data_IF_138309318111
#
_entry.id   IF_138309318111
#
_cell.length_a   1.000
_cell.length_b   1.000
_cell.length_c   1.000
_cell.angle_alpha   90.00
_cell.angle_beta   90.00
_cell.angle_gamma   90.00
#
_symmetry.space_group_name_H-M   'P 1'
#
loop_
_entity.id
_entity.type
_entity.pdbx_description
1 polymer ?
#
# COMPACT_ATOMS: atom_id res chain seq x y z
N UNK A 1 -11.31 -6.08 1.50
CA UNK A 1 -10.58 -6.56 0.65
C UNK A 1 -11.44 -7.19 -0.35
N UNK A 2 -10.53 -7.21 -1.60
CA UNK A 2 -10.65 -7.76 -2.87
C UNK A 2 -10.57 -9.79 -2.93
N UNK A 3 -11.32 -10.11 -4.08
CA UNK A 3 -11.68 -11.29 -3.98
C UNK A 3 -10.15 -12.04 -3.50
N UNK A 4 -9.12 -12.51 -3.45
CA UNK A 4 -8.14 -12.71 -2.95
C UNK A 4 -8.25 -12.80 -1.46
N UNK A 5 -8.74 -12.11 -0.96
CA UNK A 5 -8.82 -11.79 0.35
C UNK A 5 -9.57 -12.49 1.56
N UNK A 6 -9.66 -13.04 2.36
CA UNK A 6 -9.97 -14.32 3.40
C UNK A 6 -11.59 -14.49 3.41
N UNK A 7 -12.18 -12.90 3.55
CA UNK A 7 -13.33 -12.88 3.89
C UNK A 7 -14.24 -13.74 2.59
N UNK A 8 -13.69 -12.64 1.77
CA UNK A 8 -14.58 -13.06 0.31
C UNK A 8 -14.21 -14.28 0.01
N UNK A 9 -12.88 -15.09 0.28
CA UNK A 9 -12.47 -16.38 -0.28
C UNK A 9 -13.21 -17.32 0.49
N UNK A 10 -13.92 -17.43 1.63
CA UNK A 10 -15.09 -17.62 2.68
C UNK A 10 -16.04 -18.36 2.10
N UNK A 11 -16.76 -16.60 1.43
CA UNK A 11 -17.88 -16.57 1.54
C UNK A 11 -17.91 -17.73 -0.19
N UNK A 12 -16.86 -17.30 -1.35
CA UNK A 12 -16.80 -18.14 -2.19
C UNK A 12 -16.67 -19.80 -1.81
N UNK A 13 -16.45 -20.20 -0.75
CA UNK A 13 -16.30 -21.53 -0.77
C UNK A 13 -17.43 -22.17 0.28
N UNK A 14 -18.72 -21.24 0.24
CA UNK A 14 -19.42 -20.99 1.19
C UNK A 14 -19.73 -21.57 2.97
N UNK A 15 -18.66 -20.58 3.50
CA UNK A 15 -18.28 -20.74 4.67
C UNK A 15 -18.99 -19.54 5.35
N UNK A 16 -19.89 -19.48 5.61
CA UNK A 16 -20.78 -18.13 6.07
C UNK A 16 -20.47 -17.77 6.99
N UNK A 17 -20.51 -18.72 7.86
CA UNK A 17 -20.18 -18.62 9.57
C UNK A 17 -18.87 -18.15 9.74
N UNK A 18 -17.98 -18.88 9.34
CA UNK A 18 -16.29 -18.46 9.21
C UNK A 18 -15.78 -17.24 8.59
N UNK A 19 -16.56 -16.39 7.80
CA UNK A 19 -16.95 -15.26 6.81
C UNK A 19 -17.10 -14.50 7.94
N UNK A 20 -18.69 -14.51 8.78
CA UNK A 20 -18.93 -13.58 9.61
C UNK A 20 -18.20 -13.37 10.48
N UNK A 21 -17.55 -14.91 11.68
CA UNK A 21 -16.38 -14.77 12.25
C UNK A 21 -15.39 -14.10 12.10
N UNK A 22 -14.31 -14.13 10.79
CA UNK A 22 -13.64 -13.30 10.69
C UNK A 22 -13.91 -11.73 10.49
N UNK A 23 -15.02 -11.39 9.52
CA UNK A 23 -15.23 -10.31 9.31
C UNK A 23 -15.79 -9.49 10.99
N UNK A 24 -16.24 -10.38 11.96
CA UNK A 24 -16.52 -9.66 13.28
C UNK A 24 -15.09 -9.21 13.98
N UNK A 25 -13.99 -10.52 13.88
CA UNK A 25 -12.80 -10.50 14.38
C UNK A 25 -12.26 -8.99 14.54
N UNK A 26 -11.83 -9.22 12.76
CA UNK A 26 -11.45 -7.58 12.16
C UNK A 26 -12.01 -6.07 12.39
N UNK A 27 -13.21 -6.19 12.30
CA UNK A 27 -14.20 -5.07 13.06
C UNK A 27 -13.81 -4.71 14.77
N UNK A 28 -13.74 -6.16 15.08
CA UNK A 28 -13.74 -5.70 16.98
C UNK A 28 -12.26 -5.11 16.87
N UNK A 29 -11.23 -5.65 16.11
CA UNK A 29 -9.68 -4.68 16.09
C UNK A 29 -10.03 -3.76 15.65
N UNK A 30 -10.10 -3.42 14.52
CA UNK A 30 -10.38 -2.02 14.10
C UNK A 30 -11.06 -1.04 14.32
N UNK A 31 -12.00 -1.43 15.07
CA UNK A 31 -13.11 -0.76 15.79
C UNK A 31 -14.18 -0.65 14.60
N UNK A 32 -15.56 -0.78 14.79
CA UNK A 32 -17.12 -0.35 13.95
C UNK A 32 -16.84 0.86 13.18
N UNK A 33 -16.31 1.76 13.58
CA UNK A 33 -15.88 3.08 12.81
C UNK A 33 -15.09 3.16 11.55
N UNK A 34 -14.06 1.95 11.68
CA UNK A 34 -12.89 1.67 10.58
C UNK A 34 -12.74 0.68 9.89
N UNK A 35 -14.12 -0.31 10.19
CA UNK A 35 -14.31 -1.41 9.44
C UNK A 35 -15.08 -1.36 8.38
N UNK A 36 -14.56 -1.66 7.31
CA UNK A 36 -15.68 -1.15 5.94
C UNK A 36 -15.69 -2.17 4.99
N UNK A 37 -16.92 -3.03 4.64
CA UNK A 37 -16.69 -4.32 3.39
C UNK A 37 -17.00 -3.48 2.21
N UNK A 38 -15.67 -3.91 2.04
CA UNK A 38 -16.01 -3.21 0.21
C UNK A 38 -16.23 -3.78 -0.83
N UNK A 39 -16.93 -3.24 -1.45
CA UNK A 39 -17.27 -3.81 -2.92
C UNK A 39 -16.85 -3.30 -4.06
N UNK A 40 -16.94 -4.37 -5.13
CA UNK A 40 -15.89 -4.12 -6.53
C UNK A 40 -16.84 -4.79 -7.19
N UNK A 41 -17.01 -3.76 -8.55
CA UNK A 41 -17.66 -4.60 -9.94
C UNK A 41 -17.46 -4.32 -11.10
N UNK A 42 -16.43 -5.05 -11.76
CA UNK A 42 -15.92 -5.15 -13.30
C UNK A 42 -16.59 -5.78 -14.13
N UNK A 43 -17.84 -6.18 -14.17
CA UNK A 43 -18.85 -6.69 -14.67
C UNK A 43 -18.76 -8.39 -14.57
N UNK A 44 -17.88 -8.70 -13.77
CA UNK A 44 -17.42 -10.22 -13.66
C UNK A 44 -18.65 -11.19 -12.99
N UNK A 45 -19.10 -12.34 -13.15
CA UNK A 45 -20.36 -13.11 -12.61
C UNK A 45 -20.10 -13.56 -11.09
N UNK A 46 -18.51 -13.61 -11.23
CA UNK A 46 -18.26 -13.81 -9.78
C UNK A 46 -18.21 -13.17 -8.89
N UNK A 47 -18.17 -11.58 -9.07
CA UNK A 47 -18.08 -10.48 -8.22
C UNK A 47 -19.20 -10.63 -8.09
N UNK A 48 -20.72 -10.54 -8.78
CA UNK A 48 -22.45 -10.25 -8.82
C UNK A 48 -22.61 -11.36 -7.84
N UNK A 49 -22.30 -12.42 -7.65
CA UNK A 49 -22.62 -13.79 -6.58
C UNK A 49 -22.13 -13.16 -5.43
N UNK A 50 -20.69 -12.62 -5.50
CA UNK A 50 -19.99 -12.43 -4.22
C UNK A 50 -20.86 -11.35 -3.32
N UNK A 51 -21.01 -10.43 -4.31
CA UNK A 51 -21.65 -8.83 -3.84
C UNK A 51 -22.85 -9.15 -2.60
N UNK A 52 -24.04 -9.95 -3.53
CA UNK A 52 -24.87 -10.62 -2.17
C UNK A 52 -24.69 -10.92 -0.90
N UNK A 53 -23.84 -11.51 -0.82
CA UNK A 53 -22.80 -12.25 0.18
C UNK A 53 -22.70 -11.36 1.17
N UNK A 54 -21.54 -9.94 0.74
CA UNK A 54 -21.10 -9.37 1.49
C UNK A 54 -21.76 -7.82 1.62
N UNK A 55 -23.12 -7.95 0.77
CA UNK A 55 -24.05 -7.19 1.84
C UNK A 55 -24.68 -7.76 2.76
N UNK A 56 -25.25 -8.70 2.55
CA UNK A 56 -25.88 -9.43 3.55
C UNK A 56 -24.64 -9.39 4.91
N UNK A 57 -23.63 -9.92 4.73
CA UNK A 57 -22.39 -9.84 5.66
C UNK A 57 -22.76 -8.29 6.90
N UNK A 58 -22.42 -7.39 5.66
CA UNK A 58 -22.36 -6.04 6.09
C UNK A 58 -23.56 -5.29 6.99
N UNK A 59 -24.67 -5.92 6.54
CA UNK A 59 -26.03 -5.74 7.42
C UNK A 59 -25.34 -6.99 8.60
N UNK A 60 -25.42 -7.74 8.57
CA UNK A 60 -25.29 -9.04 9.77
C UNK A 60 -24.37 -8.50 10.91
N UNK A 61 -23.55 -7.66 10.43
CA UNK A 61 -22.30 -6.74 11.68
C UNK A 61 -22.92 -5.95 11.46
N UNK A 62 -23.34 -5.36 10.79
CA UNK A 62 -23.53 -3.89 11.01
C UNK A 62 -22.15 -2.65 10.65
N UNK A 63 -21.69 -3.21 9.66
CA UNK A 63 -20.60 -2.68 9.27
C UNK A 63 -20.96 -1.55 7.58
N UNK A 64 -20.36 -0.65 7.50
CA UNK A 64 -20.47 0.16 6.18
C UNK A 64 -19.90 -0.12 5.36
N UNK A 65 -20.50 0.16 3.79
CA UNK A 65 -20.02 -0.42 2.69
C UNK A 65 -19.19 0.48 1.80
N UNK A 66 -17.89 0.05 1.77
CA UNK A 66 -17.30 0.68 0.56
C UNK A 66 -16.88 0.77 -1.21
N UNK A 67 -17.16 1.78 -1.90
CA UNK A 67 -17.23 1.47 -3.15
C UNK A 67 -15.53 1.50 -3.24
N UNK A 68 -14.74 0.57 -4.19
CA UNK A 68 -13.28 0.39 -4.79
C UNK A 68 -13.31 0.09 -6.09
N UNK A 69 -12.65 -0.09 -6.94
CA UNK A 69 -12.47 -0.48 -8.23
C UNK A 69 -10.69 -0.90 -8.67
N UNK A 70 -10.15 -1.18 -7.66
CA UNK A 70 -8.88 -2.31 -7.69
C UNK A 70 -7.68 -1.41 -8.36
N UNK A 71 -7.50 -0.50 -8.25
CA UNK A 71 -6.65 0.13 -9.72
C UNK A 71 -5.61 -0.55 -10.14
N UNK A 72 -5.44 -0.93 -11.39
CA UNK A 72 -3.85 -1.42 -12.03
C UNK A 72 -3.82 -0.50 -12.77
N UNK A 73 -3.80 0.20 -13.24
CA UNK A 73 -3.57 1.12 -14.63
C UNK A 73 -4.35 2.64 -14.79
N UNK A 74 -3.75 3.18 -15.27
CA UNK A 74 -4.21 5.18 -15.57
C UNK A 74 -5.32 5.17 -16.27
N UNK A 75 -5.78 4.75 -17.22
CA UNK A 75 -6.63 4.55 -18.51
C UNK A 75 -7.00 3.66 -18.99
N UNK A 76 -8.29 3.25 -19.37
CA UNK A 76 -8.79 2.23 -20.01
C UNK A 76 -7.65 1.21 -21.12
N UNK A 77 -7.83 2.26 -21.98
CA UNK A 77 -6.56 1.64 -23.05
C UNK A 77 -5.23 1.39 -22.42
N UNK A 78 -5.14 1.58 -21.70
CA UNK A 78 -3.87 0.62 -20.81
C UNK A 78 -3.86 -0.40 -20.62
N UNK A 79 -5.13 -1.11 -20.39
CA UNK A 79 -5.18 -2.66 -20.06
C UNK A 79 -3.96 -3.50 -20.40
N UNK A 80 -3.83 -3.00 -22.30
CA UNK A 80 -2.99 -4.01 -22.96
C UNK A 80 -1.38 -3.68 -22.66
N UNK A 81 -1.35 -2.56 -21.77
CA UNK A 81 -0.04 -2.41 -21.25
C UNK A 81 -0.05 -3.20 -19.76
N UNK A 82 -0.73 -3.04 -19.21
CA UNK A 82 -0.94 -4.12 -17.71
C UNK A 82 -1.00 -5.36 -18.04
N UNK A 83 -1.65 -6.25 -19.11
CA UNK A 83 -1.46 -7.36 -19.78
C UNK A 83 0.36 -7.64 -19.74
N UNK A 84 0.55 -6.92 -20.95
CA UNK A 84 2.17 -7.49 -21.11
C UNK A 84 3.01 -7.54 -19.50
N UNK A 85 2.49 -6.58 -18.64
CA UNK A 85 3.56 -6.41 -17.44
C UNK A 85 3.05 -7.23 -16.64
N UNK A 86 2.19 -8.02 -16.62
CA UNK A 86 1.93 -9.81 -16.11
C UNK A 86 2.37 -10.63 -16.38
N UNK A 87 2.46 -10.89 -17.55
CA UNK A 87 3.18 -11.51 -18.73
C UNK A 87 4.79 -12.05 -18.30
N UNK A 88 5.44 -10.61 -18.10
CA UNK A 88 6.82 -10.84 -17.98
C UNK A 88 6.85 -11.13 -16.53
N UNK A 89 5.93 -10.80 -15.25
CA UNK A 89 5.76 -11.30 -13.99
C UNK A 89 5.75 -12.67 -13.63
N UNK A 90 4.87 -13.26 -14.40
CA UNK A 90 5.00 -14.71 -14.53
C UNK A 90 5.93 -15.60 -15.60
N UNK A 91 6.63 -14.88 -16.33
CA UNK A 91 6.94 -15.58 -16.66
C UNK A 91 6.30 -16.27 -17.78
N UNK A 92 5.79 -15.96 -18.75
CA UNK A 92 4.53 -16.64 -19.40
C UNK A 92 4.70 -15.54 -20.72
N UNK A 93 4.43 -16.06 -22.12
CA UNK A 93 3.80 -14.98 -23.22
C UNK A 93 2.82 -14.34 -23.68
N UNK A 94 2.57 -13.36 -24.07
CA UNK A 94 1.32 -13.10 -24.45
C UNK A 94 0.14 -14.21 -25.60
N UNK A 95 0.94 -14.95 -25.92
CA UNK A 95 -0.01 -15.97 -26.91
C UNK A 95 -0.31 -17.16 -25.84
N UNK A 96 0.35 -17.26 -24.43
CA UNK A 96 -0.39 -17.96 -23.82
C UNK A 96 -1.71 -18.23 -23.41
N UNK A 97 -2.69 -19.04 -23.97
CA UNK A 97 -3.64 -18.90 -23.09
C UNK A 97 -4.15 -19.04 -21.36
N UNK A 98 -3.28 -19.80 -21.15
CA UNK A 98 -3.13 -20.21 -19.48
C UNK A 98 -2.34 -18.93 -18.63
N UNK A 99 -2.17 -18.61 -18.94
CA UNK A 99 -1.28 -17.08 -18.68
C UNK A 99 -2.40 -16.37 -17.52
N UNK A 100 -1.74 -16.13 -16.60
CA UNK A 100 -2.25 -14.92 -15.53
C UNK A 100 -2.72 -13.62 -16.44
N UNK A 101 -4.07 -13.54 -16.09
CA UNK A 101 -4.67 -12.08 -16.80
C UNK A 101 -5.58 -11.61 -16.22
N UNK A 102 -6.08 -10.05 -16.21
CA UNK A 102 -7.51 -10.17 -15.86
C UNK A 102 -8.15 -10.03 -16.93
N UNK A 103 -9.75 -10.11 -15.96
CA UNK A 103 -10.69 -10.41 -17.14
C UNK A 103 -11.54 -9.04 -17.17
N UNK A 104 -11.46 -8.56 -18.37
CA UNK A 104 -11.98 -7.27 -18.76
C UNK A 104 -10.84 -5.66 -18.82
N UNK A 105 -11.28 -4.77 -18.87
CA UNK A 105 -10.41 -3.71 -19.19
C UNK A 105 -10.87 -2.64 -17.52
N UNK A 106 -11.76 -2.77 -16.70
CA UNK A 106 -12.57 -2.23 -15.77
C UNK A 106 -11.46 -1.95 -14.92
N UNK A 107 -10.20 -2.18 -14.41
CA UNK A 107 -9.29 -1.51 -13.61
C UNK A 107 -8.55 -0.29 -13.69
N UNK A 108 -9.06 0.78 -14.67
CA UNK A 108 -8.57 2.02 -14.32
C UNK A 108 -9.09 2.98 -13.86
N UNK A 109 -8.58 4.22 -13.77
CA UNK A 109 -9.03 5.29 -12.66
C UNK A 109 -10.41 5.74 -13.63
N UNK A 110 -11.66 5.39 -13.03
CA UNK A 110 -12.53 5.43 -13.42
C UNK A 110 -13.01 6.71 -12.75
N UNK A 111 -13.63 7.48 -13.29
CA UNK A 111 -14.64 9.18 -12.94
C UNK A 111 -14.85 8.79 -11.94
N UNK A 112 -15.38 9.75 -10.64
CA UNK A 112 -16.37 9.95 -10.17
C UNK A 112 -18.16 9.49 -11.13
N UNK A 113 -17.95 9.88 -11.91
CA UNK A 113 -19.31 9.99 -12.93
C UNK A 113 -19.54 8.03 -13.11
N UNK A 114 -18.52 7.37 -13.22
CA UNK A 114 -18.53 6.29 -13.37
C UNK A 114 -18.44 5.38 -12.44
N UNK A 115 -17.94 5.67 -11.35
CA UNK A 115 -18.04 5.27 -9.88
C UNK A 115 -19.59 5.13 -9.53
N UNK A 116 -20.24 6.40 -9.96
CA UNK A 116 -21.41 6.47 -9.20
C UNK A 116 -22.95 5.67 -10.23
N UNK A 117 -22.42 5.24 -11.45
CA UNK A 117 -23.25 4.93 -12.57
C UNK A 117 -22.94 3.77 -11.73
N UNK A 118 -21.89 2.99 -11.77
CA UNK A 118 -21.74 1.20 -11.14
C UNK A 118 -22.82 1.38 -9.71
N UNK A 119 -21.98 1.83 -8.98
CA UNK A 119 -23.45 1.85 -7.42
C UNK A 119 -24.32 2.57 -7.38
N UNK A 120 -25.07 2.78 -8.94
CA UNK A 120 -26.00 4.16 -9.13
C UNK A 120 -27.73 3.34 -7.67
N UNK A 121 -27.44 1.72 -7.49
CA UNK A 121 -28.01 1.23 -6.21
C UNK A 121 -27.51 1.82 -4.88
N UNK A 122 -26.54 1.59 -4.27
CA UNK A 122 -25.87 1.93 -3.49
C UNK A 122 -25.22 2.84 -3.55
N UNK A 123 -25.83 4.33 -3.27
CA UNK A 123 -24.90 5.68 -3.64
C UNK A 123 -23.96 5.84 -2.07
N UNK A 124 -24.51 5.26 -0.76
CA UNK A 124 -23.71 5.46 0.33
C UNK A 124 -22.41 4.50 0.11
N UNK A 125 -21.88 3.38 -1.13
CA UNK A 125 -20.49 2.76 -0.98
C UNK A 125 -19.59 3.91 -1.12
N UNK A 126 -20.12 4.69 -2.46
CA UNK A 126 -19.52 5.88 -2.97
C UNK A 126 -19.35 6.99 -2.13
N UNK A 127 -20.16 7.32 -0.79
CA UNK A 127 -20.07 8.46 0.06
C UNK A 127 -19.53 8.19 0.96
N UNK A 128 -19.34 6.80 1.55
CA UNK A 128 -18.02 6.64 2.54
C UNK A 128 -16.91 6.76 1.76
N UNK A 129 -16.34 6.46 0.39
CA UNK A 129 -15.04 7.11 0.15
C UNK A 129 -14.39 8.36 0.29
N UNK A 130 -15.61 9.64 0.32
CA UNK A 130 -15.28 11.00 0.93
C UNK A 130 -15.04 10.55 2.92
N UNK A 131 -15.94 10.14 3.18
CA UNK A 131 -15.76 10.09 4.66
C UNK A 131 -14.63 9.72 5.15
N UNK A 132 -14.00 8.70 4.27
CA UNK A 132 -12.48 7.74 5.07
C UNK A 132 -11.28 8.72 4.14
N UNK A 133 -11.81 9.42 2.59
CA UNK A 133 -10.71 10.80 2.79
C UNK A 133 -10.82 11.50 4.05
N UNK A 134 -11.80 11.66 4.37
CA UNK A 134 -11.67 13.15 5.33
C UNK A 134 -11.31 12.69 6.87
N UNK A 135 -11.71 11.46 7.18
CA UNK A 135 -10.28 11.04 8.22
C UNK A 135 -9.04 10.33 8.27
N UNK A 136 -8.72 10.50 6.62
CA UNK A 136 -7.05 10.29 6.59
C UNK A 136 -6.29 11.76 7.07
N UNK A 137 -5.76 11.85 7.74
CA UNK A 137 -4.86 12.91 8.38
C UNK A 137 -3.59 12.12 8.43
N UNK A 138 -2.40 12.43 7.92
CA UNK A 138 -1.16 11.60 7.78
C UNK A 138 -0.11 13.04 7.46
N UNK A 139 1.08 12.99 7.94
CA UNK A 139 1.94 14.35 8.18
C UNK A 139 3.27 13.28 7.53
N UNK A 140 4.41 13.66 6.58
CA UNK A 140 5.61 13.29 7.14
C UNK A 140 6.56 14.58 7.65
N UNK A 141 7.18 14.63 8.19
CA UNK A 141 8.39 15.60 8.77
C UNK A 141 9.86 15.28 7.84
N UNK A 142 9.35 15.85 6.77
CA UNK A 142 10.90 15.46 5.43
C UNK A 142 12.01 16.47 6.07
N UNK A 143 12.04 17.50 6.88
CA UNK A 143 13.09 18.23 7.28
C UNK A 143 14.03 17.04 8.60
N UNK A 144 13.16 16.52 9.15
CA UNK A 144 13.69 15.79 10.34
C UNK A 144 14.88 14.85 10.52
N UNK A 145 15.84 15.57 10.51
CA UNK A 145 17.04 14.53 10.91
C UNK A 145 17.40 13.90 12.02
N UNK A 146 16.82 12.08 11.48
CA UNK A 146 16.94 11.45 12.81
C UNK A 146 18.44 10.54 12.63
N UNK A 147 19.34 11.34 12.47
CA UNK A 147 20.42 10.46 12.47
C UNK A 147 20.73 9.98 13.91
N UNK A 148 21.36 8.76 13.82
CA UNK A 148 21.67 8.26 15.20
C UNK A 148 22.54 8.98 16.06
N UNK A 149 22.66 9.24 17.59
CA UNK A 149 23.91 10.22 18.19
C UNK A 149 24.69 8.87 18.36
N UNK A 150 26.26 9.75 17.75
CA UNK A 150 27.85 8.44 18.50
C UNK A 150 27.74 8.96 19.70
N UNK A 151 27.78 7.70 20.40
CA UNK A 151 28.43 8.09 21.59
C UNK A 151 30.13 8.61 22.00
N UNK A 152 29.99 9.85 22.48
CA UNK A 152 31.38 10.15 22.40
C UNK A 152 31.88 10.07 24.41
N UNK A 153 33.31 10.39 24.65
CA UNK A 153 33.19 10.35 25.70
C UNK A 153 33.18 11.70 26.38
N UNK A 154 33.17 11.77 27.48
CA UNK A 154 32.80 12.89 28.45
C UNK A 154 33.83 14.14 28.11
N UNK A 155 33.09 15.18 28.35
CA UNK A 155 33.92 16.20 27.42
C UNK A 155 33.85 16.47 25.88
N UNK A 156 33.68 15.68 25.18
CA UNK A 156 33.53 15.76 24.02
C UNK A 156 32.41 15.89 23.19
N UNK A 157 31.77 16.74 22.12
CA UNK A 157 30.84 15.75 21.21
C UNK A 157 31.27 15.67 19.91
N UNK A 158 30.34 15.26 18.95
CA UNK A 158 30.26 14.42 17.88
C UNK A 158 31.07 15.10 16.60
N UNK A 159 30.98 16.45 16.70
CA UNK A 159 32.03 17.32 15.80
C UNK A 159 34.15 16.88 16.15
N UNK A 160 34.00 17.57 17.69
CA UNK A 160 35.50 17.54 18.33
C UNK A 160 36.17 16.03 18.12
N UNK A 161 35.24 15.23 18.91
CA UNK A 161 35.32 13.50 18.34
C UNK A 161 35.68 12.38 16.85
N UNK A 162 34.98 13.49 16.58
CA UNK A 162 35.25 13.55 15.06
C UNK A 162 36.41 13.97 14.44
N UNK A 163 36.77 15.18 14.67
CA UNK A 163 38.22 15.51 14.49
C UNK A 163 39.24 14.40 15.06
N UNK A 164 39.02 14.32 16.29
CA UNK A 164 40.09 13.60 16.77
C UNK A 164 40.22 12.16 16.06
N UNK A 165 39.63 11.45 15.48
CA UNK A 165 39.02 10.91 15.07
C UNK A 165 40.03 10.40 13.44
N UNK A 166 39.64 11.57 12.50
CA UNK A 166 40.16 12.28 11.83
C UNK A 166 42.03 12.17 11.87
N UNK A 167 42.40 12.57 12.60
CA UNK A 167 43.16 13.57 13.00
C UNK A 167 44.48 11.67 13.33
N UNK A 168 43.77 10.95 14.09
CA UNK A 168 44.21 9.21 14.63
C UNK A 168 43.74 8.37 12.82
N UNK A 169 43.21 8.83 12.29
CA UNK A 169 43.28 7.69 10.92
C UNK A 169 44.28 8.31 9.98
N UNK A 170 44.36 9.84 10.16
CA UNK A 170 45.61 10.17 8.82
C UNK A 170 47.20 9.44 9.80
N UNK A 171 47.34 9.74 11.17
CA UNK A 171 48.47 9.14 11.58
C UNK A 171 48.74 7.63 11.15
N UNK A 172 47.42 6.84 11.25
CA UNK A 172 47.95 5.46 11.16
C UNK A 172 48.00 5.51 9.64
N UNK A 173 47.06 6.75 8.88
CA UNK A 173 46.81 6.12 7.39
C UNK A 173 48.31 6.54 6.64
N UNK A 174 49.27 7.22 7.40
CA UNK A 174 50.62 8.22 6.75
C UNK A 174 51.60 8.07 8.17
N UNK A 175 52.29 7.32 7.96
CA UNK A 175 52.71 6.36 9.59
C UNK A 175 54.06 7.41 9.21
N UNK A 176 54.71 7.49 8.01
CA UNK A 176 55.78 8.42 8.03
C UNK A 176 55.55 10.11 7.73
N UNK A 177 54.50 10.67 8.01
CA UNK A 177 54.07 12.04 8.03
C UNK A 177 53.05 11.65 6.91
N UNK A 178 52.21 12.71 7.34
CA UNK A 178 50.95 13.21 6.59
C UNK A 178 51.28 14.07 5.79
N UNK A 179 51.12 13.93 4.17
CA UNK A 179 51.20 14.99 3.29
C UNK A 179 50.30 15.99 3.63
N UNK A 180 51.05 17.15 3.29
CA UNK A 180 50.35 18.80 3.38
C UNK A 180 49.29 18.71 2.17
N UNK A 181 49.05 17.96 1.34
CA UNK A 181 48.07 17.85 0.53
C UNK A 181 46.53 16.86 1.18
N UNK A 182 46.65 16.35 1.69
CA UNK A 182 46.01 15.33 3.05
C UNK A 182 45.80 15.87 4.19
N UNK A 183 46.64 16.50 4.42
CA UNK A 183 45.98 17.30 5.95
C UNK A 183 45.34 18.77 5.17
N UNK A 184 45.33 19.32 4.27
CA UNK A 184 44.37 20.68 3.63
C UNK A 184 42.98 19.70 3.31
N UNK A 185 43.05 19.06 2.29
CA UNK A 185 41.65 17.82 3.15
C UNK A 185 40.88 17.55 3.97
N UNK A 186 41.87 17.14 4.65
CA UNK A 186 41.03 16.96 5.76
C UNK A 186 40.15 18.21 6.70
N UNK A 187 40.65 19.54 6.27
CA UNK A 187 40.43 20.67 6.84
C UNK A 187 38.97 21.08 6.04
N UNK A 188 38.89 20.53 5.32
CA UNK A 188 38.12 21.69 3.93
C UNK A 188 36.83 20.55 3.96
N UNK A 189 36.83 19.08 4.67
CA UNK A 189 35.73 18.54 4.81
C UNK A 189 35.34 18.32 5.92
#
# INVERSE_FOLDING_TARGET
GSPSGEIQTRLRLGQWDEAVRTAGELQDVFGRENFYVELMDHGLDIETRVTQDLLRLAETIGARLVATNDLHYVREDDASSQEALLAINSGSTLDDPDRFKFDGTGYYVKSAAEMRRVFAELPEACDNTLLIAEQCEVSFDTKANYMPRFPVPDGEDETSWFVKEIERGLHRRYPNGIPDASRKQAQSE
#
